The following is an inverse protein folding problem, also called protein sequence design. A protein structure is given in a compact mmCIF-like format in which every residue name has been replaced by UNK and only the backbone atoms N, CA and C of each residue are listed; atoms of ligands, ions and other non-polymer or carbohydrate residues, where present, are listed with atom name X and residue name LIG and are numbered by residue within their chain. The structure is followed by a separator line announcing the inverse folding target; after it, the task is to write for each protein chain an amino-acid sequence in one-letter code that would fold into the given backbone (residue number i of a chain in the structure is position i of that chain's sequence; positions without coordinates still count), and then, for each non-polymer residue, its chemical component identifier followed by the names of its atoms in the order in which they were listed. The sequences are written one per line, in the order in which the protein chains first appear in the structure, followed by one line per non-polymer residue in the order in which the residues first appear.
data_IF_851456480684
#
_entry.id   IF_851456480684
#
_cell.length_a   1.000
_cell.length_b   1.000
_cell.length_c   1.000
_cell.angle_alpha   90.00
_cell.angle_beta   90.00
_cell.angle_gamma   90.00
#
_symmetry.space_group_name_H-M   'P 1'
#
loop_
_entity.id
_entity.type
_entity.pdbx_description
1 polymer ?
#
# COMPACT_ATOMS: atom_id res chain seq x y z
N UNK A 1 -20.32 -8.59 -27.46
CA UNK A 1 -19.85 -8.54 -26.42
C UNK A 1 -20.68 -8.48 -24.76
N UNK A 2 -21.22 -9.70 -24.30
CA UNK A 2 -22.25 -9.81 -23.18
C UNK A 2 -21.80 -9.51 -21.73
N UNK A 3 -22.21 -8.59 -21.38
CA UNK A 3 -21.71 -8.02 -19.98
C UNK A 3 -22.46 -9.37 -18.95
N UNK A 4 -21.58 -9.97 -17.96
CA UNK A 4 -21.81 -10.86 -16.87
C UNK A 4 -23.14 -9.85 -16.15
N UNK A 5 -23.87 -11.00 -15.94
CA UNK A 5 -25.06 -10.29 -15.19
C UNK A 5 -24.29 -10.64 -13.52
N UNK A 6 -25.02 -9.37 -12.62
CA UNK A 6 -24.22 -9.29 -11.31
C UNK A 6 -25.39 -10.29 -10.19
N UNK A 7 -25.35 -10.88 -10.42
CA UNK A 7 -25.44 -11.76 -9.44
C UNK A 7 -25.69 -10.81 -8.15
N UNK A 8 -26.92 -11.00 -7.58
CA UNK A 8 -27.31 -10.04 -6.62
C UNK A 8 -27.17 -11.41 -5.28
N UNK A 9 -26.23 -11.42 -4.58
CA UNK A 9 -26.10 -12.13 -3.05
C UNK A 9 -26.42 -11.49 -2.38
N UNK A 10 -27.74 -11.68 -2.07
CA UNK A 10 -27.98 -11.42 -0.84
C UNK A 10 -27.79 -12.13 0.21
N UNK A 11 -26.83 -11.46 0.85
CA UNK A 11 -26.57 -12.13 2.58
C UNK A 11 -27.63 -12.63 3.13
N UNK A 12 -27.92 -13.80 3.24
CA UNK A 12 -29.25 -14.11 3.77
C UNK A 12 -28.72 -13.90 5.86
N UNK A 13 -29.31 -12.98 6.48
CA UNK A 13 -29.13 -12.42 7.56
C UNK A 13 -30.15 -13.95 8.07
N UNK A 14 -29.49 -13.83 9.52
CA UNK A 14 -30.45 -14.78 10.46
C UNK A 14 -30.25 -15.96 11.03
N UNK A 15 -29.22 -16.68 10.31
CA UNK A 15 -28.66 -17.68 11.56
C UNK A 15 -28.56 -17.80 13.25
N UNK A 16 -27.84 -16.39 13.29
CA UNK A 16 -27.72 -16.11 14.76
C UNK A 16 -28.48 -15.69 15.83
N UNK A 17 -30.27 -14.71 14.77
CA UNK A 17 -31.04 -14.41 16.11
C UNK A 17 -32.05 -15.68 16.33
N UNK A 18 -32.24 -16.66 15.71
CA UNK A 18 -33.16 -17.51 15.76
C UNK A 18 -32.49 -18.94 16.84
N UNK A 19 -31.27 -19.21 16.80
CA UNK A 19 -30.43 -19.98 17.47
C UNK A 19 -30.53 -19.16 18.87
N UNK A 20 -30.23 -17.99 19.19
CA UNK A 20 -30.21 -17.34 20.43
C UNK A 20 -32.03 -17.09 20.71
N UNK A 21 -32.70 -17.36 20.29
CA UNK A 21 -34.31 -17.56 20.76
C UNK A 21 -34.36 -18.35 21.05
N UNK A 22 -34.46 -19.66 20.37
CA UNK A 22 -34.09 -20.84 20.83
C UNK A 22 -33.70 -21.33 22.53
N UNK A 23 -32.29 -20.89 22.02
CA UNK A 23 -31.52 -21.14 23.64
C UNK A 23 -32.15 -20.46 24.58
N UNK A 24 -32.47 -19.39 24.64
CA UNK A 24 -33.82 -18.55 25.87
C UNK A 24 -35.05 -19.11 25.96
N UNK A 25 -35.50 -19.96 24.94
CA UNK A 25 -36.62 -20.61 25.36
C UNK A 25 -36.73 -21.74 25.97
N UNK A 26 -35.43 -22.62 25.68
CA UNK A 26 -35.10 -23.75 26.22
C UNK A 26 -34.57 -23.92 27.88
N UNK A 27 -33.93 -22.54 28.23
CA UNK A 27 -33.50 -22.59 29.41
C UNK A 27 -34.64 -21.99 30.11
N UNK A 28 -35.83 -20.87 29.98
CA UNK A 28 -36.85 -20.96 30.58
C UNK A 28 -37.70 -22.41 30.92
N UNK A 29 -37.96 -23.30 29.72
CA UNK A 29 -38.43 -24.17 30.22
C UNK A 29 -37.68 -25.39 30.80
N UNK A 30 -36.49 -25.47 31.24
CA UNK A 30 -35.73 -26.13 32.07
C UNK A 30 -35.76 -25.39 33.43
N UNK A 31 -35.78 -24.17 33.86
CA UNK A 31 -36.42 -23.70 34.94
C UNK A 31 -37.70 -24.03 35.84
N UNK A 32 -38.60 -23.99 34.40
CA UNK A 32 -39.94 -24.01 34.68
C UNK A 32 -40.19 -25.64 35.16
N UNK A 33 -39.55 -26.29 34.60
CA UNK A 33 -39.82 -27.73 34.92
C UNK A 33 -39.19 -27.86 36.14
N UNK A 34 -37.52 -27.32 36.62
CA UNK A 34 -37.39 -27.97 37.85
C UNK A 34 -37.90 -26.77 39.27
N UNK A 35 -38.44 -25.99 39.02
CA UNK A 35 -39.53 -24.51 39.85
C UNK A 35 -41.12 -26.22 39.84
N UNK A 36 -41.21 -26.82 38.95
CA UNK A 36 -42.13 -27.56 39.25
C UNK A 36 -41.83 -28.87 39.76
N UNK A 37 -40.76 -29.36 39.68
CA UNK A 37 -40.32 -30.72 40.43
C UNK A 37 -40.05 -30.58 41.63
N UNK A 38 -39.85 -29.58 41.90
CA UNK A 38 -39.20 -28.84 43.37
C UNK A 38 -40.91 -28.61 44.22
N UNK A 39 -41.43 -28.11 43.70
CA UNK A 39 -42.91 -27.97 44.70
C UNK A 39 -43.24 -29.40 44.54
N UNK A 40 -43.32 -30.25 43.91
CA UNK A 40 -44.25 -32.08 43.96
C UNK A 40 -43.09 -32.36 44.91
N UNK A 41 -41.58 -32.22 45.12
CA UNK A 41 -41.00 -33.35 46.13
C UNK A 41 -41.66 -33.09 47.40
N UNK A 42 -41.14 -34.01 48.12
CA UNK A 42 -41.92 -34.03 49.96
C UNK A 42 -40.43 -34.19 50.57
N UNK A 43 -39.36 -34.37 49.54
CA UNK A 43 -38.14 -34.33 50.33
C UNK A 43 -37.19 -33.20 50.40
N UNK A 44 -36.27 -32.61 51.18
CA UNK A 44 -35.71 -31.28 51.24
C UNK A 44 -34.42 -31.54 50.39
N UNK A 45 -34.00 -32.96 49.84
CA UNK A 45 -32.62 -32.86 49.69
C UNK A 45 -33.07 -33.05 48.49
N UNK A 46 -33.92 -33.47 47.66
CA UNK A 46 -33.61 -33.89 46.35
C UNK A 46 -34.39 -32.74 45.89
N UNK A 47 -35.07 -31.76 46.86
CA UNK A 47 -34.94 -30.09 46.03
C UNK A 47 -33.43 -29.68 45.96
N UNK A 48 -32.53 -29.88 46.91
CA UNK A 48 -31.39 -28.69 46.61
C UNK A 48 -30.65 -29.48 45.67
N UNK A 49 -30.59 -31.16 45.29
CA UNK A 49 -29.68 -31.55 44.26
C UNK A 49 -30.74 -30.91 42.95
N UNK A 50 -31.85 -31.25 42.50
CA UNK A 50 -32.35 -30.17 41.46
C UNK A 50 -31.42 -28.76 41.17
N UNK A 51 -32.22 -28.38 41.93
CA UNK A 51 -31.33 -26.90 42.34
C UNK A 51 -30.03 -27.00 41.75
N UNK A 52 -29.44 -27.49 42.15
CA UNK A 52 -27.72 -27.62 41.93
C UNK A 52 -27.47 -28.27 40.22
N UNK A 53 -28.22 -28.77 39.90
CA UNK A 53 -28.02 -29.63 38.69
C UNK A 53 -28.55 -28.35 37.39
N UNK A 54 -29.55 -27.95 38.09
CA UNK A 54 -30.44 -26.96 37.37
C UNK A 54 -29.38 -25.47 37.39
N UNK A 55 -28.95 -25.39 38.33
CA UNK A 55 -28.01 -23.99 38.24
C UNK A 55 -26.32 -24.13 37.26
N UNK A 56 -26.17 -25.49 37.78
CA UNK A 56 -24.98 -26.04 36.71
C UNK A 56 -25.44 -25.87 34.80
N UNK A 57 -26.28 -26.80 34.66
CA UNK A 57 -27.19 -26.41 33.31
C UNK A 57 -27.07 -25.02 33.20
N UNK A 58 -27.41 -24.16 33.44
CA UNK A 58 -27.93 -23.15 33.02
C UNK A 58 -26.34 -21.90 33.06
N UNK A 59 -25.44 -22.51 33.73
CA UNK A 59 -23.93 -22.09 33.32
C UNK A 59 -23.23 -22.51 32.49
N UNK A 60 -23.47 -23.77 32.19
CA UNK A 60 -22.73 -24.85 31.04
C UNK A 60 -23.15 -23.86 29.85
N UNK A 61 -24.80 -23.63 29.53
CA UNK A 61 -25.61 -22.92 28.58
C UNK A 61 -24.58 -21.09 28.55
N UNK A 62 -24.88 -21.12 29.79
CA UNK A 62 -24.44 -19.32 29.29
C UNK A 62 -23.00 -19.05 29.20
N UNK A 63 -21.78 -19.96 29.30
CA UNK A 63 -20.84 -19.83 29.13
C UNK A 63 -20.03 -19.61 27.88
N UNK A 64 -20.64 -20.37 26.58
CA UNK A 64 -20.34 -19.63 25.58
C UNK A 64 -21.06 -18.38 25.18
N UNK A 65 -22.27 -17.84 25.88
CA UNK A 65 -22.18 -16.46 25.73
C UNK A 65 -21.25 -15.64 26.37
N UNK A 66 -21.26 -16.15 27.38
CA UNK A 66 -19.76 -15.18 28.26
C UNK A 66 -18.80 -15.24 27.40
N UNK A 67 -18.22 -15.79 26.58
CA UNK A 67 -16.61 -16.46 26.44
C UNK A 67 -17.00 -15.83 24.78
N UNK A 68 -18.45 -15.63 24.13
CA UNK A 68 -18.45 -14.91 23.04
C UNK A 68 -18.17 -12.87 23.27
N UNK A 69 -18.86 -12.62 24.19
CA UNK A 69 -18.80 -11.57 24.96
C UNK A 69 -17.90 -10.88 25.28
N UNK A 70 -17.03 -11.91 26.06
CA UNK A 70 -15.80 -11.46 26.36
C UNK A 70 -14.36 -11.41 25.36
N UNK A 71 -14.89 -11.88 23.95
CA UNK A 71 -13.82 -12.11 23.42
C UNK A 71 -14.15 -11.13 22.12
N UNK A 72 -15.56 -10.51 22.24
CA UNK A 72 -15.66 -9.47 21.46
C UNK A 72 -16.00 -8.11 22.21
N UNK A 73 -15.57 -8.21 22.92
CA UNK A 73 -14.75 -7.25 23.87
C UNK A 73 -13.42 -6.72 23.39
N UNK A 74 -12.61 -7.90 24.10
CA UNK A 74 -11.24 -8.11 23.80
C UNK A 74 -10.67 -7.83 22.17
N UNK A 75 -11.59 -7.89 21.35
CA UNK A 75 -11.52 -7.44 20.13
C UNK A 75 -11.75 -6.63 19.41
N UNK A 76 -12.94 -5.55 20.28
CA UNK A 76 -13.14 -4.45 20.32
C UNK A 76 -11.89 -3.30 21.03
N UNK A 77 -11.45 -3.58 22.08
CA UNK A 77 -10.19 -3.73 22.73
C UNK A 77 -8.99 -3.13 21.91
N UNK A 78 -8.68 -4.44 21.54
CA UNK A 78 -7.34 -4.51 20.30
C UNK A 78 -7.97 -3.58 18.99
N UNK A 79 -9.21 -3.51 18.67
CA UNK A 79 -9.32 -2.38 17.05
C UNK A 79 -9.15 -1.13 17.74
N UNK A 80 -9.62 -0.51 19.03
CA UNK A 80 -9.72 0.61 19.86
C UNK A 80 -7.79 1.39 19.70
N UNK A 81 -7.22 0.14 20.31
CA UNK A 81 -5.83 0.49 20.35
C UNK A 81 -4.87 0.75 19.14
N UNK A 82 -5.55 -0.20 18.05
CA UNK A 82 -4.93 -0.08 16.43
C UNK A 82 -5.61 1.17 16.14
N UNK A 83 -6.48 1.59 16.55
CA UNK A 83 -6.91 2.70 15.64
C UNK A 83 -6.11 4.12 16.25
N UNK A 84 -5.93 4.28 17.72
CA UNK A 84 -4.90 4.98 17.90
C UNK A 84 -3.54 4.87 17.69
N UNK A 85 -3.19 3.98 17.49
CA UNK A 85 -1.99 3.75 16.73
C UNK A 85 -1.42 4.21 15.44
N UNK A 86 -2.68 3.70 14.73
CA UNK A 86 -2.86 4.63 13.25
C UNK A 86 -3.25 6.49 13.02
N UNK A 87 -3.80 6.42 13.93
CA UNK A 87 -3.69 7.81 14.14
C UNK A 87 -1.96 8.98 14.76
N UNK A 88 -1.66 8.38 15.62
CA UNK A 88 -0.08 8.28 16.14
C UNK A 88 0.80 8.51 14.84
N UNK A 89 0.77 7.11 13.96
CA UNK A 89 1.80 6.84 12.83
C UNK A 89 1.36 7.42 11.77
N UNK A 90 -0.16 8.28 11.49
CA UNK A 90 -0.46 9.23 10.48
C UNK A 90 0.68 10.17 10.03
N UNK A 91 0.97 11.20 11.08
CA UNK A 91 1.88 12.15 10.69
C UNK A 91 3.41 11.56 9.97
N UNK A 92 4.10 10.41 10.26
CA UNK A 92 5.17 9.81 9.41
C UNK A 92 4.47 9.43 7.91
N UNK A 93 3.19 8.99 7.56
CA UNK A 93 2.93 8.80 6.37
C UNK A 93 3.00 10.30 5.66
N UNK A 94 2.48 10.77 5.86
CA UNK A 94 2.15 12.42 5.52
C UNK A 94 3.74 12.76 5.43
N UNK A 95 4.75 12.45 6.27
CA UNK A 95 6.10 13.44 6.00
C UNK A 95 6.49 12.48 4.92
N UNK A 96 6.29 11.10 4.56
CA UNK A 96 6.81 10.32 3.91
C UNK A 96 6.33 10.69 2.68
N UNK A 97 4.88 10.87 2.27
CA UNK A 97 4.24 11.37 1.14
C UNK A 97 4.82 12.89 0.89
N UNK A 98 5.29 13.96 1.91
CA UNK A 98 6.05 15.27 1.28
C UNK A 98 7.22 15.45 0.97
N UNK A 99 8.13 14.33 1.07
CA UNK A 99 9.28 13.30 0.72
C UNK A 99 9.36 13.04 -0.47
N UNK A 100 7.63 12.10 -1.09
CA UNK A 100 7.90 11.57 -2.07
C UNK A 100 7.70 12.79 -3.18
N UNK A 101 7.00 13.81 -2.63
CA UNK A 101 6.64 15.01 -3.48
C UNK A 101 8.08 16.08 -4.19
N UNK A 102 8.90 16.14 -3.29
CA UNK A 102 10.01 16.60 -4.30
C UNK A 102 10.70 15.78 -5.36
N UNK A 103 10.21 14.47 -5.26
CA UNK A 103 10.72 13.85 -6.51
C UNK A 103 9.76 13.83 -7.70
N UNK A 104 8.31 14.50 -7.40
CA UNK A 104 7.36 14.59 -8.70
C UNK A 104 7.20 16.07 -8.81
N UNK A 105 7.96 17.04 -8.43
CA UNK A 105 7.92 18.53 -8.23
C UNK A 105 8.41 18.62 -9.23
N UNK A 106 7.61 19.22 -10.87
CA UNK A 106 8.95 19.68 -12.30
C UNK A 106 9.07 20.78 -11.85
N UNK A 107 9.19 21.83 -10.65
CA UNK A 107 9.68 22.83 -10.81
C UNK A 107 11.01 22.58 -10.48
N UNK A 108 11.61 21.69 -9.86
CA UNK A 108 12.63 21.30 -8.73
C UNK A 108 13.98 20.99 -9.78
N UNK A 109 14.83 21.37 -10.11
CA UNK A 109 16.02 20.84 -11.12
C UNK A 109 16.32 19.65 -10.70
N UNK A 110 16.52 19.14 -9.80
CA UNK A 110 17.15 18.25 -9.36
C UNK A 110 15.96 16.83 -10.02
N UNK A 111 14.93 17.22 -10.14
CA UNK A 111 13.60 16.36 -10.96
C UNK A 111 14.35 15.00 -12.04
N UNK A 112 14.27 14.21 -12.07
CA UNK A 112 14.79 13.20 -13.11
C UNK A 112 14.25 13.31 -14.46
N UNK A 113 12.77 14.21 -14.64
CA UNK A 113 12.13 14.60 -16.01
C UNK A 113 12.91 16.00 -16.38
N UNK A 114 13.14 16.83 -15.53
CA UNK A 114 14.05 18.35 -16.07
C UNK A 114 15.46 18.01 -16.34
N UNK A 115 16.41 16.74 -15.38
CA UNK A 115 17.28 16.44 -15.90
C UNK A 115 17.28 16.09 -17.09
N UNK A 116 16.67 15.29 -17.75
CA UNK A 116 16.81 14.66 -18.91
C UNK A 116 15.81 15.61 -19.64
N UNK A 117 15.11 15.89 -19.81
CA UNK A 117 14.65 17.42 -20.82
C UNK A 117 15.40 18.16 -21.29
N UNK A 118 16.20 18.78 -20.12
CA UNK A 118 17.35 19.68 -20.27
C UNK A 118 18.52 18.99 -21.33
N UNK A 119 18.76 17.62 -20.68
CA UNK A 119 19.50 16.74 -21.61
C UNK A 119 19.48 16.93 -23.17
N UNK A 120 18.24 16.81 -23.39
CA UNK A 120 18.12 16.44 -24.68
C UNK A 120 18.13 17.99 -25.25
N UNK A 121 18.49 18.91 -24.52
CA UNK A 121 18.19 20.48 -24.94
C UNK A 121 16.72 21.17 -25.75
N UNK A 122 15.97 20.66 -24.60
CA UNK A 122 14.55 20.98 -24.63
C UNK A 122 13.75 19.95 -25.92
N UNK A 123 15.08 18.95 -26.74
CA UNK A 123 13.91 18.57 -27.85
C UNK A 123 12.62 17.55 -27.31
N UNK A 124 11.86 17.80 -27.73
CA UNK A 124 10.50 17.29 -27.34
C UNK A 124 9.62 15.57 -27.79
N UNK A 125 10.59 15.65 -29.14
CA UNK A 125 10.36 13.85 -29.34
C UNK A 125 11.58 13.54 -29.21
N UNK A 126 12.93 13.71 -28.35
CA UNK A 126 13.69 12.70 -28.12
C UNK A 126 13.59 12.72 -26.78
N UNK A 127 12.73 13.73 -25.92
CA UNK A 127 12.45 13.62 -24.35
C UNK A 127 11.05 12.74 -24.76
N UNK A 128 10.30 12.58 -25.14
CA UNK A 128 9.30 11.91 -25.11
C UNK A 128 9.74 10.28 -26.14
N UNK A 129 10.69 10.06 -26.32
CA UNK A 129 11.02 8.66 -26.66
C UNK A 129 11.50 8.25 -25.02
N UNK A 130 12.20 8.89 -24.11
CA UNK A 130 12.49 8.73 -23.10
C UNK A 130 11.64 8.12 -22.29
N UNK A 131 11.03 9.27 -21.97
CA UNK A 131 10.01 9.44 -20.81
C UNK A 131 8.52 9.33 -21.35
N UNK A 132 7.53 9.00 -20.39
CA UNK A 132 6.37 9.17 -20.29
C UNK A 132 5.70 10.36 -20.43
N UNK A 133 4.33 10.83 -21.11
CA UNK A 133 4.04 11.96 -20.27
C UNK A 133 4.11 11.80 -18.94
N UNK A 134 3.85 12.89 -18.21
CA UNK A 134 4.47 13.35 -16.62
C UNK A 134 2.85 13.65 -16.25
N UNK A 135 1.72 12.46 -15.83
CA UNK A 135 0.71 12.32 -15.22
C UNK A 135 0.90 12.87 -13.76
N UNK A 136 2.09 12.69 -13.15
CA UNK A 136 2.40 12.65 -11.65
C UNK A 136 1.99 13.98 -10.91
N UNK A 137 2.83 14.74 -11.85
CA UNK A 137 2.23 16.67 -11.76
C UNK A 137 0.63 16.85 -11.15
N UNK A 138 -0.18 16.46 -12.15
CA UNK A 138 -1.16 16.07 -11.95
C UNK A 138 -2.36 15.51 -10.45
N UNK A 139 -1.50 14.20 -10.76
CA UNK A 139 -2.37 12.66 -9.69
C UNK A 139 -1.88 13.28 -8.12
N UNK A 140 -0.58 13.48 -7.88
CA UNK A 140 0.40 13.68 -6.87
C UNK A 140 -0.18 14.71 -5.92
N UNK A 141 -0.71 15.89 -6.28
CA UNK A 141 -0.85 16.98 -5.73
C UNK A 141 -2.33 16.86 -5.21
N UNK A 142 -2.93 16.31 -6.01
CA UNK A 142 -4.42 15.85 -5.32
C UNK A 142 -4.48 14.88 -4.61
N UNK A 143 -3.56 13.63 -4.39
CA UNK A 143 -3.41 13.11 -3.53
C UNK A 143 -2.85 13.29 -1.77
N UNK A 144 -1.69 14.37 -2.07
CA UNK A 144 -1.54 14.47 -0.58
C UNK A 144 -2.12 15.67 -0.14
N UNK A 145 -2.84 16.66 -1.23
CA UNK A 145 -4.11 17.24 -0.29
C UNK A 145 -5.24 16.68 0.35
N UNK A 146 -4.97 15.29 -0.58
CA UNK A 146 -6.55 14.18 0.66
C UNK A 146 -6.25 14.11 1.54
N UNK A 147 -4.44 13.76 1.99
CA UNK A 147 -3.82 12.81 2.88
C UNK A 147 -3.46 14.34 4.00
N UNK A 148 -3.54 15.28 3.64
CA UNK A 148 -3.41 16.45 4.50
C UNK A 148 -4.52 17.07 4.98
N UNK A 149 -5.75 16.54 4.47
CA UNK A 149 -6.85 17.41 4.89
C UNK A 149 -7.92 16.05 5.78
N UNK A 150 -7.47 14.89 5.37
CA UNK A 150 -8.45 13.81 6.05
C UNK A 150 -7.35 12.92 6.67
N UNK A 151 -7.60 13.15 7.53
CA UNK A 151 -6.63 11.90 8.76
C UNK A 151 -7.92 10.87 8.88
N UNK A 152 -7.10 9.64 9.26
CA UNK A 152 -8.09 8.38 9.38
C UNK A 152 -8.81 8.77 10.44
N UNK A 153 -10.31 7.65 10.28
CA UNK A 153 -10.91 7.46 11.40
C UNK A 153 -10.30 6.36 11.59
N UNK A 154 -9.83 5.48 11.51
CA UNK A 154 -9.34 4.22 11.77
C UNK A 154 -8.38 3.37 11.05
N UNK A 155 -7.77 2.09 11.64
CA UNK A 155 -6.78 1.60 11.12
C UNK A 155 -6.95 0.91 9.45
N UNK A 156 -8.31 0.96 9.11
CA UNK A 156 -8.37 0.39 7.67
C UNK A 156 -8.01 1.47 6.27
N UNK A 157 -8.84 2.50 6.80
CA UNK A 157 -8.75 4.03 6.14
C UNK A 157 -6.94 4.31 6.50
N UNK A 158 -6.05 4.23 7.52
CA UNK A 158 -4.88 4.26 7.31
C UNK A 158 -4.30 3.31 6.35
N UNK A 159 -4.10 2.23 6.35
CA UNK A 159 -3.58 1.23 5.68
C UNK A 159 -3.77 1.21 4.27
N UNK A 160 -5.21 1.49 3.74
CA UNK A 160 -5.45 1.70 2.50
C UNK A 160 -4.58 3.07 2.24
N UNK A 161 -4.52 4.01 2.89
CA UNK A 161 -3.84 5.24 2.45
C UNK A 161 -2.15 4.75 2.37
N UNK A 162 -1.57 4.02 2.83
CA UNK A 162 -0.41 3.33 2.83
C UNK A 162 -0.17 2.59 1.06
N UNK A 163 -1.58 1.89 1.28
CA UNK A 163 -1.61 1.69 -0.06
C UNK A 163 -1.77 2.47 -1.28
N UNK A 164 -2.19 3.30 -1.35
CA UNK A 164 -1.88 4.25 -2.15
C UNK A 164 -0.60 4.86 -2.41
N UNK A 165 -0.21 5.51 -1.20
CA UNK A 165 1.02 6.01 -1.24
C UNK A 165 1.87 4.99 -2.25
N UNK A 166 2.00 3.87 -1.82
CA UNK A 166 3.11 2.44 -2.52
C UNK A 166 2.29 2.19 -3.88
N UNK A 167 1.34 2.49 -4.63
CA UNK A 167 1.11 2.37 -5.44
C UNK A 167 2.03 3.88 -6.42
N UNK A 168 1.57 4.85 -5.88
CA UNK A 168 1.98 5.77 -6.15
C UNK A 168 3.62 6.18 -6.98
N UNK A 169 4.33 5.67 -5.28
CA UNK A 169 6.03 5.22 -5.74
C UNK A 169 6.08 4.28 -6.54
N UNK A 170 5.61 3.18 -6.44
CA UNK A 170 5.89 2.17 -7.41
C UNK A 170 5.52 2.45 -8.86
N UNK A 171 4.35 2.84 -9.40
CA UNK A 171 4.17 3.03 -10.86
C UNK A 171 5.25 4.80 -10.99
N UNK A 172 5.29 5.77 -10.20
CA UNK A 172 6.78 6.50 -10.50
C UNK A 172 7.97 6.03 -10.67
N UNK A 173 8.37 5.10 -9.91
CA UNK A 173 9.83 3.93 -9.90
C UNK A 173 9.58 3.42 -11.01
N UNK A 174 8.59 2.54 -11.73
CA UNK A 174 8.55 1.75 -12.92
C UNK A 174 8.57 2.90 -13.61
N UNK A 175 7.49 3.81 -14.70
CA UNK A 175 6.97 4.48 -15.72
C UNK A 175 8.42 5.96 -15.49
N UNK A 176 8.89 6.60 -14.41
CA UNK A 176 10.04 7.63 -14.30
C UNK A 176 11.11 7.14 -14.10
N UNK A 177 11.38 6.19 -13.71
CA UNK A 177 13.13 5.70 -13.30
C UNK A 177 13.18 4.59 -14.00
N UNK A 178 12.80 3.60 -13.61
CA UNK A 178 13.53 2.32 -14.36
C UNK A 178 13.35 2.32 -15.71
N UNK A 179 12.03 2.77 -16.58
CA UNK A 179 11.76 2.57 -17.83
C UNK A 179 12.62 3.59 -18.45
N UNK A 180 12.96 5.14 -17.97
CA UNK A 180 13.72 5.68 -18.49
C UNK A 180 15.32 5.42 -18.64
N UNK A 181 15.59 5.00 -17.31
CA UNK A 181 17.48 4.29 -17.56
C UNK A 181 17.40 3.35 -18.61
N UNK A 182 16.40 2.50 -18.31
CA UNK A 182 16.73 1.30 -19.41
C UNK A 182 16.70 1.55 -20.68
N UNK A 183 15.80 2.63 -21.44
CA UNK A 183 15.65 3.21 -22.33
C UNK A 183 16.95 4.01 -23.00
N UNK A 184 17.46 4.49 -21.78
CA UNK A 184 18.95 5.21 -22.13
C UNK A 184 19.93 4.50 -22.32
N UNK A 185 20.02 3.44 -21.57
CA UNK A 185 21.37 2.35 -21.98
C UNK A 185 20.74 1.37 -22.95
N UNK A 186 19.86 0.88 -23.28
CA UNK A 186 19.57 -0.34 -23.96
C UNK A 186 19.15 0.40 -25.87
N UNK A 187 18.79 1.68 -25.81
CA UNK A 187 18.19 2.02 -27.10
C UNK A 187 19.47 2.71 -27.78
N UNK A 188 19.65 2.73 -29.21
CA UNK A 188 20.86 2.99 -29.61
C UNK A 188 20.37 4.54 -30.23
N UNK A 189 21.52 5.41 -29.98
CA UNK A 189 20.97 6.98 -30.97
C UNK A 189 22.01 7.29 -31.47
N UNK A 190 21.67 8.02 -32.50
CA UNK A 190 22.48 8.90 -33.31
C UNK A 190 23.53 9.78 -32.48
N UNK A 191 24.68 9.18 -32.96
CA UNK A 191 26.15 10.02 -32.19
C UNK A 191 26.55 11.69 -32.83
N UNK A 192 26.73 12.49 -32.74
CA UNK A 192 26.56 13.97 -33.02
C UNK A 192 28.13 14.12 -32.97
N UNK A 193 29.43 13.53 -32.52
CA UNK A 193 29.99 13.32 -33.18
C UNK A 193 30.80 12.07 -33.24
N UNK A 194 31.45 11.61 -34.91
CA UNK A 194 31.66 10.59 -34.65
C UNK A 194 33.42 9.94 -34.43
N UNK A 195 33.71 11.56 -34.36
CA UNK A 195 35.03 11.55 -34.07
C UNK A 195 35.69 10.82 -32.87
N UNK A 196 34.68 11.50 -31.80
CA UNK A 196 35.13 10.95 -30.24
C UNK A 196 35.18 9.31 -30.17
N UNK A 197 34.67 8.47 -31.40
CA UNK A 197 34.45 7.04 -31.63
C UNK A 197 36.06 6.35 -32.72
N UNK A 198 36.97 7.38 -32.90
CA UNK A 198 37.83 7.19 -34.14
C UNK A 198 39.13 5.98 -33.91
N UNK A 199 39.01 5.36 -32.37
CA UNK A 199 39.36 3.90 -32.01
C UNK A 199 38.40 2.86 -32.40
N UNK A 200 37.45 2.95 -33.23
CA UNK A 200 36.83 2.06 -33.41
C UNK A 200 35.84 2.00 -35.29
N UNK A 201 37.32 2.02 -36.01
CA UNK A 201 36.82 1.45 -37.67
C UNK A 201 36.15 2.71 -38.64
N UNK A 202 37.03 2.89 -39.37
CA UNK A 202 37.12 3.42 -40.91
C UNK A 202 35.76 4.39 -40.81
N UNK A 203 36.26 5.24 -41.69
CA UNK A 203 35.77 6.28 -42.26
C UNK A 203 34.45 6.12 -42.10
N UNK A 204 33.81 7.54 -41.75
CA UNK A 204 32.31 7.79 -41.35
C UNK A 204 31.54 8.00 -42.81
N UNK A 205 30.42 7.38 -43.05
CA UNK A 205 29.89 7.60 -43.78
C UNK A 205 28.36 8.36 -43.64
N UNK A 206 28.17 9.93 -44.19
CA UNK A 206 27.11 11.02 -43.39
C UNK A 206 25.85 10.22 -44.38
N UNK A 207 25.68 9.01 -44.24
CA UNK A 207 24.37 8.07 -44.92
C UNK A 207 23.90 6.93 -43.74
N UNK A 208 25.32 7.14 -42.36
CA UNK A 208 25.01 5.70 -41.91
C UNK A 208 25.68 6.56 -40.44
N UNK A 209 24.93 6.71 -39.42
CA UNK A 209 25.12 7.53 -38.21
C UNK A 209 25.61 6.70 -37.68
N UNK A 210 26.12 6.44 -36.80
CA UNK A 210 27.18 5.33 -36.25
C UNK A 210 26.09 5.40 -34.74
N UNK A 211 25.39 4.19 -33.96
CA UNK A 211 25.11 4.66 -33.07
C UNK A 211 24.71 4.40 -32.05
N UNK A 212 24.72 4.40 -30.45
CA UNK A 212 25.52 4.53 -29.14
C UNK A 212 24.43 4.98 -28.18
N UNK A 213 24.71 4.10 -26.76
CA UNK A 213 24.18 4.57 -25.75
C UNK A 213 23.47 6.44 -25.92
N UNK A 214 22.37 6.48 -24.95
CA UNK A 214 22.14 7.43 -25.12
C UNK A 214 23.15 8.68 -24.79
N UNK A 215 23.80 8.56 -23.56
CA UNK A 215 25.00 9.51 -22.93
C UNK A 215 25.99 10.04 -23.95
N UNK A 216 26.32 8.93 -24.84
CA UNK A 216 27.30 9.38 -25.83
C UNK A 216 27.01 10.23 -26.58
N UNK A 217 25.66 10.32 -27.32
CA UNK A 217 24.62 10.93 -28.08
C UNK A 217 24.52 12.49 -27.84
N UNK A 218 25.17 12.77 -26.29
CA UNK A 218 25.04 14.05 -25.85
C UNK A 218 26.82 14.86 -26.59
N UNK A 219 26.42 16.27 -26.35
CA UNK A 219 27.85 16.77 -26.49
C UNK A 219 28.67 16.60 -25.14
N UNK A 220 29.93 16.43 -25.47
CA UNK A 220 31.10 16.18 -24.28
C UNK A 220 30.34 17.13 -22.83
N UNK A 221 30.15 18.25 -23.28
CA UNK A 221 30.39 18.94 -21.86
C UNK A 221 28.97 19.16 -21.03
N UNK A 222 28.21 18.52 -22.14
CA UNK A 222 26.65 18.14 -21.25
C UNK A 222 26.56 16.49 -20.74
N UNK A 223 27.28 15.63 -21.23
CA UNK A 223 27.54 14.39 -21.02
C UNK A 223 27.74 14.41 -19.44
N UNK A 224 28.92 15.01 -18.97
CA UNK A 224 29.44 14.96 -17.91
C UNK A 224 28.15 15.24 -16.97
N UNK A 225 28.17 16.15 -17.04
CA UNK A 225 26.72 17.34 -15.96
C UNK A 225 25.62 16.38 -15.78
N UNK A 226 24.90 15.76 -17.17
CA UNK A 226 23.63 14.89 -17.14
C UNK A 226 23.78 13.84 -16.05
N UNK A 227 25.52 12.79 -16.41
CA UNK A 227 25.61 11.54 -15.47
C UNK A 227 25.56 11.82 -14.12
N UNK A 228 26.18 13.37 -13.98
CA UNK A 228 26.46 13.59 -12.45
C UNK A 228 24.61 14.01 -11.87
N UNK A 229 24.37 14.17 -12.15
CA UNK A 229 22.86 14.56 -12.49
C UNK A 229 21.73 13.77 -11.91
N UNK A 230 21.90 12.89 -12.86
CA UNK A 230 21.35 11.47 -12.82
C UNK A 230 22.05 10.66 -11.92
N UNK A 231 23.22 10.58 -11.58
CA UNK A 231 23.48 9.85 -10.52
C UNK A 231 23.32 10.29 -8.99
N UNK A 232 23.54 11.94 -8.73
CA UNK A 232 22.35 11.97 -7.29
C UNK A 232 21.49 12.28 -7.09
N UNK A 233 20.52 12.09 -8.36
CA UNK A 233 18.89 11.75 -8.15
C UNK A 233 18.67 10.11 -7.78
N UNK A 234 19.61 9.35 -8.43
CA UNK A 234 19.28 7.84 -8.46
C UNK A 234 19.36 7.42 -6.82
N UNK A 235 20.54 8.03 -5.54
CA UNK A 235 21.32 7.93 -4.90
C UNK A 235 19.79 8.54 -3.42
N UNK A 236 19.52 9.65 -4.31
CA UNK A 236 18.35 10.33 -3.41
C UNK A 236 17.34 9.43 -3.27
N UNK A 237 16.59 9.03 -4.69
CA UNK A 237 15.51 8.32 -5.08
C UNK A 237 15.61 7.00 -4.25
N UNK A 238 16.81 6.33 -4.08
CA UNK A 238 16.67 4.72 -3.74
C UNK A 238 17.27 5.02 -2.02
N UNK A 239 17.48 6.28 -1.25
CA UNK A 239 17.51 6.34 -0.31
C UNK A 239 16.01 6.97 0.29
N UNK A 240 15.56 7.36 -0.40
CA UNK A 240 13.72 7.23 -0.27
C UNK A 240 13.04 6.35 -0.26
N UNK A 241 13.60 4.71 -1.03
CA UNK A 241 12.95 3.82 -1.22
C UNK A 241 12.95 3.04 -0.29
N UNK A 242 14.43 2.90 0.61
CA UNK A 242 14.96 2.59 1.71
C UNK A 242 14.30 2.86 2.97
N UNK A 243 14.17 4.01 3.43
CA UNK A 243 13.43 4.52 4.26
C UNK A 243 11.85 4.30 4.56
N UNK A 244 10.76 4.44 2.68
CA UNK A 244 10.05 3.61 2.63
C UNK A 244 9.84 2.31 3.35
N UNK A 245 10.59 1.50 2.42
CA UNK A 245 10.68 -0.07 2.87
C UNK A 245 11.04 -0.31 4.39
N UNK A 246 11.87 0.77 5.16
CA UNK A 246 12.12 -0.02 6.32
C UNK A 246 10.74 0.58 7.71
N UNK A 247 9.96 1.68 6.83
CA UNK A 247 8.63 2.13 7.68
C UNK A 247 7.80 1.43 7.42
N UNK A 248 7.49 0.20 6.24
CA UNK A 248 6.77 -0.30 5.76
C UNK A 248 6.44 -1.61 6.81
N UNK A 249 8.14 -1.87 6.95
CA UNK A 249 8.27 -3.32 7.81
C UNK A 249 7.44 -3.02 9.17
N UNK A 250 8.30 -2.13 9.67
CA UNK A 250 7.51 -1.61 10.75
C UNK A 250 5.83 -1.37 11.24
N UNK A 251 5.13 -1.06 10.21
CA UNK A 251 4.13 -0.99 10.22
C UNK A 251 3.31 -2.41 10.08
N UNK A 252 3.60 -3.25 9.19
CA UNK A 252 3.38 -4.57 9.30
C UNK A 252 3.15 -5.49 10.42
N UNK A 253 4.65 -5.21 11.12
CA UNK A 253 4.87 -5.74 12.37
C UNK A 253 3.76 -4.69 13.29
N UNK A 254 3.71 -4.13 13.38
CA UNK A 254 2.73 -3.42 14.30
C UNK A 254 1.41 -3.55 13.85
N UNK A 255 1.02 -4.13 12.90
CA UNK A 255 -0.54 -4.11 12.78
C UNK A 255 -1.19 -5.10 12.25
N UNK A 256 0.00 -6.35 12.26
CA UNK A 256 0.05 -7.28 11.69
C UNK A 256 -0.72 -7.89 10.26
N UNK A 257 0.07 -7.22 9.33
CA UNK A 257 -0.57 -6.66 7.94
C UNK A 257 0.48 -7.21 6.88
N UNK A 258 0.05 -7.36 5.74
CA UNK A 258 1.34 -7.85 5.05
C UNK A 258 1.60 -6.90 3.38
N UNK A 259 1.63 -5.55 4.10
CA UNK A 259 1.99 -4.59 2.89
C UNK A 259 2.92 -4.77 1.90
N UNK A 260 3.02 -4.61 0.31
CA UNK A 260 3.93 -4.86 -0.17
C UNK A 260 5.14 -4.05 0.27
N UNK A 261 6.38 -4.53 0.13
CA UNK A 261 7.83 -3.33 0.84
C UNK A 261 8.94 -3.54 -0.32
N UNK A 262 8.79 -4.26 -1.63
CA UNK A 262 9.70 -4.20 -2.81
C UNK A 262 9.73 -3.22 -3.44
N UNK A 263 10.67 -2.33 -4.03
CA UNK A 263 10.66 -1.52 -5.00
C UNK A 263 11.76 -2.01 -5.76
N UNK A 264 11.35 -1.47 -6.81
CA UNK A 264 13.01 -2.09 -8.09
C UNK A 264 13.91 -0.98 -7.60
N UNK A 265 15.51 -1.44 -7.90
CA UNK A 265 16.01 -0.30 -7.34
C UNK A 265 16.90 0.19 -8.55
N UNK A 266 16.85 1.52 -9.39
CA UNK A 266 17.56 2.22 -10.54
C UNK A 266 18.87 1.61 -10.65
N UNK A 267 19.02 0.92 -12.04
CA UNK A 267 20.48 0.58 -12.16
C UNK A 267 21.37 1.53 -12.44
N UNK A 268 22.13 1.77 -12.32
CA UNK A 268 23.46 2.89 -13.22
C UNK A 268 23.41 2.91 -14.67
N UNK A 269 23.54 3.79 -15.15
CA UNK A 269 23.58 4.24 -17.02
C UNK A 269 24.68 3.56 -17.37
#
# INVERSE_FOLDING_TARGET
MELPDFLEQTEKPSGSVHSKIQSAAAVVTCIAAVAAAISASKDRTIAWILIAICAVAVLVMLFPFIQSTVASAKKRKRQAAKNVAAKSKYSELVSLAKRFGTFTNTGDPSNILLIIQNSCANDTDKYSEICPPDYMKDVFPIFLQHLETRPPENEAQFLLSIQELYALVASYTREYVSEPFRKMRLKKWPLQNPSVLHEAMGTANPSNPKLGPWLYSLPPHYRESAEAQIEDFRERWASFQDDMKKWMVGINESFGTTLHTYFERPKKL
#
